data_IF_038092686875
#
_entry.id   IF_038092686875
#
_cell.length_a   1.000
_cell.length_b   1.000
_cell.length_c   1.000
_cell.angle_alpha   90.00
_cell.angle_beta   90.00
_cell.angle_gamma   90.00
#
_symmetry.space_group_name_H-M   'P 1'
#
loop_
_entity.id
_entity.type
_entity.pdbx_description
1 polymer ?
#
# COMPACT_ATOMS: atom_id res chain seq x y z
N UNK A 1 19.32 -6.58 -16.28
CA UNK A 1 17.40 -7.42 -17.14
C UNK A 1 16.76 -7.63 -15.44
N UNK A 2 17.49 -8.02 -14.22
CA UNK A 2 16.52 -8.15 -13.28
C UNK A 2 15.81 -6.85 -12.82
N UNK A 3 15.92 -5.66 -13.47
CA UNK A 3 15.67 -4.60 -12.43
C UNK A 3 14.06 -4.19 -13.25
N UNK A 4 13.59 -4.43 -14.44
CA UNK A 4 12.62 -4.06 -15.28
C UNK A 4 11.51 -4.90 -14.96
N UNK A 5 11.74 -6.40 -14.78
CA UNK A 5 10.56 -7.28 -14.18
C UNK A 5 10.23 -6.67 -12.54
N UNK A 6 11.42 -6.86 -12.15
CA UNK A 6 10.92 -6.12 -10.65
C UNK A 6 9.82 -4.97 -10.87
N UNK A 7 9.97 -3.98 -11.20
CA UNK A 7 9.27 -2.86 -11.43
C UNK A 7 8.55 -3.21 -11.79
N UNK A 8 7.75 -3.80 -12.77
CA UNK A 8 6.58 -4.24 -13.36
C UNK A 8 5.83 -5.51 -12.37
N UNK A 9 6.66 -5.91 -11.62
CA UNK A 9 5.72 -7.02 -11.02
C UNK A 9 5.54 -5.86 -9.63
N UNK A 10 5.76 -4.80 -9.33
CA UNK A 10 5.49 -4.09 -7.96
C UNK A 10 4.74 -3.06 -8.80
N UNK A 11 4.35 -2.68 -9.74
CA UNK A 11 3.19 -1.73 -10.51
C UNK A 11 2.32 -2.57 -10.64
N UNK A 12 2.43 -3.80 -10.98
CA UNK A 12 1.31 -4.54 -11.27
C UNK A 12 0.77 -5.25 -9.98
N UNK A 13 1.36 -5.36 -8.50
CA UNK A 13 0.99 -5.72 -7.67
C UNK A 13 0.18 -4.31 -6.92
N UNK A 14 0.32 -3.24 -7.12
CA UNK A 14 -0.15 -1.95 -7.08
C UNK A 14 -1.64 -1.96 -7.37
N UNK A 15 -1.22 -2.21 -8.97
CA UNK A 15 -2.75 -2.03 -9.71
C UNK A 15 -3.82 -2.71 -9.32
N UNK A 16 -3.64 -4.42 -8.88
CA UNK A 16 -4.14 -5.22 -8.49
C UNK A 16 -4.63 -4.74 -6.95
N UNK A 17 -4.12 -4.15 -6.18
CA UNK A 17 -4.32 -3.49 -4.78
C UNK A 17 -5.40 -2.29 -4.68
N UNK A 18 -5.01 -1.49 -6.16
CA UNK A 18 -6.09 -0.60 -6.38
C UNK A 18 -7.00 -0.94 -6.87
N UNK A 19 -7.46 -1.78 -8.05
CA UNK A 19 -8.33 -2.24 -8.08
C UNK A 19 -9.58 -3.31 -7.40
N UNK A 20 -8.75 -3.63 -6.16
CA UNK A 20 -9.68 -4.42 -5.17
C UNK A 20 -10.12 -3.31 -4.00
N UNK A 21 -9.25 -2.59 -3.45
CA UNK A 21 -9.22 -1.87 -2.41
C UNK A 21 -10.76 -0.33 -3.05
N UNK A 22 -10.85 -0.15 -4.23
CA UNK A 22 -11.72 0.54 -4.80
C UNK A 22 -13.01 0.02 -4.51
N UNK A 23 -13.56 -1.10 -4.86
CA UNK A 23 -14.50 -1.87 -4.48
C UNK A 23 -15.02 -1.49 -2.92
N UNK A 24 -16.45 -1.45 -3.16
CA UNK A 24 -16.96 -0.96 -2.04
C UNK A 24 -17.05 -2.45 -1.09
N UNK A 25 -17.20 -3.57 -1.49
CA UNK A 25 -16.95 -4.65 -1.01
C UNK A 25 -15.68 -5.20 -0.36
N UNK A 26 -15.05 -4.30 -0.65
CA UNK A 26 -13.43 -4.55 0.03
C UNK A 26 -13.71 -4.71 1.60
N UNK A 27 -13.75 -5.71 1.99
CA UNK A 27 -13.52 -6.15 3.34
C UNK A 27 -12.29 -5.28 4.60
N UNK A 28 -12.57 -5.75 5.44
CA UNK A 28 -11.07 -5.20 6.72
C UNK A 28 -10.04 -5.55 6.73
N UNK A 29 -9.86 -7.26 5.83
CA UNK A 29 -8.92 -7.58 5.42
C UNK A 29 -8.04 -7.50 4.06
N UNK A 30 -8.66 -7.05 3.85
CA UNK A 30 -8.23 -6.98 1.95
C UNK A 30 -7.32 -5.15 2.60
N UNK A 31 -7.64 -4.63 3.36
CA UNK A 31 -7.03 -3.43 4.00
C UNK A 31 -5.66 -3.44 4.25
N UNK A 32 -5.98 -4.41 5.87
CA UNK A 32 -5.03 -5.02 6.90
C UNK A 32 -4.30 -5.87 5.79
N UNK A 33 -4.06 -6.57 5.11
CA UNK A 33 -3.23 -7.29 3.65
C UNK A 33 -2.63 -6.60 2.90
N UNK A 34 -3.01 -5.19 2.63
CA UNK A 34 -2.50 -4.17 1.56
C UNK A 34 -1.31 -3.02 2.87
N UNK A 35 -1.97 -3.03 4.07
CA UNK A 35 -1.21 -2.16 5.34
C UNK A 35 0.05 -3.54 5.09
N UNK A 36 -0.21 -4.16 5.64
CA UNK A 36 1.59 -5.32 5.29
C UNK A 36 2.16 -5.51 4.18
N UNK A 37 1.58 -5.00 3.06
CA UNK A 37 2.46 -5.26 2.41
C UNK A 37 3.15 -4.16 1.74
N UNK A 38 2.55 -2.88 2.43
CA UNK A 38 3.22 -1.49 2.54
C UNK A 38 4.20 -1.48 3.35
N UNK A 39 4.13 -2.17 4.62
CA UNK A 39 5.11 -2.16 5.66
C UNK A 39 6.01 -2.81 5.27
N UNK A 40 6.02 -3.97 4.87
CA UNK A 40 6.98 -5.13 4.45
C UNK A 40 7.57 -4.45 2.71
N UNK A 41 6.98 -3.58 1.98
CA UNK A 41 7.40 -3.39 0.92
C UNK A 41 8.72 -1.79 1.44
N UNK A 42 8.13 -1.26 2.36
CA UNK A 42 9.39 0.13 2.53
C UNK A 42 10.08 -0.79 3.27
N UNK A 43 10.36 -2.04 4.10
CA UNK A 43 11.55 -2.87 4.52
C UNK A 43 12.44 -3.17 3.17
N UNK A 44 11.94 -3.64 2.60
CA UNK A 44 12.41 -4.33 1.43
C UNK A 44 12.76 -3.10 0.57
N UNK A 45 12.16 -2.18 0.00
CA UNK A 45 13.15 -0.33 -0.48
C UNK A 45 14.03 -0.23 0.46
N UNK A 46 13.98 -0.16 2.25
CA UNK A 46 14.80 0.57 2.57
C UNK A 46 16.42 -0.48 2.91
N UNK A 47 16.14 -1.63 2.96
CA UNK A 47 17.18 -2.93 2.83
C UNK A 47 17.62 -3.25 1.85
N UNK A 48 17.10 -3.54 0.57
CA UNK A 48 17.52 -4.28 -0.61
C UNK A 48 18.43 -2.92 -1.72
N UNK A 49 16.87 -1.78 -1.67
CA UNK A 49 17.76 -0.77 -2.38
C UNK A 49 18.49 0.65 -1.79
N UNK A 50 19.09 0.55 -0.64
CA UNK A 50 19.82 0.97 -0.23
C UNK A 50 21.26 1.91 -0.44
N UNK A 51 21.20 1.42 -1.36
CA UNK A 51 22.39 2.30 -2.50
C UNK A 51 21.86 3.31 -3.24
N UNK A 52 20.44 3.30 -3.46
CA UNK A 52 19.91 4.03 -4.40
C UNK A 52 19.26 5.44 -3.77
N UNK A 53 19.56 6.51 -4.00
CA UNK A 53 19.01 7.84 -3.43
C UNK A 53 17.56 7.90 -3.27
N UNK A 54 16.80 6.99 -4.32
CA UNK A 54 15.48 6.47 -4.23
C UNK A 54 14.97 5.90 -3.42
N UNK A 55 15.10 4.73 -2.13
CA UNK A 55 15.08 4.23 -1.92
C UNK A 55 14.29 4.58 -0.87
N UNK A 56 14.94 5.14 0.45
CA UNK A 56 14.50 6.04 1.09
C UNK A 56 12.79 7.30 1.13
N UNK A 57 12.90 8.08 0.09
CA UNK A 57 11.86 8.24 -0.14
C UNK A 57 10.77 7.65 -0.53
N UNK A 58 11.04 6.28 -1.29
CA UNK A 58 9.79 5.37 -1.30
C UNK A 58 9.04 4.38 -0.26
N UNK A 59 10.23 4.20 0.39
CA UNK A 59 10.08 3.36 1.41
C UNK A 59 9.66 4.14 2.84
N UNK A 60 9.97 5.60 2.61
CA UNK A 60 9.15 6.33 3.74
C UNK A 60 7.62 6.72 3.24
N UNK A 61 7.15 6.73 1.41
CA UNK A 61 5.88 6.81 1.41
C UNK A 61 5.07 5.16 1.84
N UNK A 62 5.73 4.53 1.06
CA UNK A 62 5.27 3.46 1.40
C UNK A 62 4.82 2.87 3.16
N UNK A 63 5.58 3.06 4.12
CA UNK A 63 5.60 3.31 5.77
C UNK A 63 3.86 3.81 5.95
N UNK A 64 4.15 5.33 5.35
CA UNK A 64 3.46 6.09 6.10
C UNK A 64 1.89 5.85 5.43
N UNK A 65 1.77 4.75 4.01
CA UNK A 65 0.06 4.40 4.12
C UNK A 65 -0.33 3.24 4.84
N UNK A 66 1.17 2.49 5.50
CA UNK A 66 0.71 1.08 6.33
C UNK A 66 -0.58 1.84 7.84
N UNK A 67 -0.35 2.98 8.64
CA UNK A 67 -1.53 2.90 9.66
C UNK A 67 -2.99 3.77 8.84
N UNK A 68 -2.79 4.30 7.73
CA UNK A 68 -3.80 4.71 6.63
C UNK A 68 -4.52 3.16 6.75
N UNK A 69 -3.78 2.15 6.00
CA UNK A 69 -4.51 0.93 5.51
C UNK A 69 -5.28 0.45 6.34
N UNK A 70 -3.94 0.33 7.95
CA UNK A 70 -5.10 -0.11 9.31
C UNK A 70 -6.15 0.14 9.51
N UNK A 71 -6.36 1.59 9.57
CA UNK A 71 -7.22 2.69 10.17
C UNK A 71 -8.64 2.56 9.27
N UNK A 72 -8.17 2.17 7.74
CA UNK A 72 -9.28 1.93 6.89
C UNK A 72 -10.22 0.63 6.97
N UNK A 73 -8.60 -0.42 7.53
CA UNK A 73 -9.64 -2.03 7.95
C UNK A 73 -10.39 -1.54 8.90
N UNK A 74 -9.95 -1.05 10.19
CA UNK A 74 -10.95 -0.54 11.67
C UNK A 74 -11.87 -0.33 11.13
N UNK A 75 -12.02 0.57 10.03
CA UNK A 75 -13.44 1.79 9.75
C UNK A 75 -14.53 0.76 9.29
N UNK A 76 -13.68 -0.20 8.23
CA UNK A 76 -14.77 -0.84 7.67
C UNK A 76 -15.12 -2.35 8.29
N UNK A 77 -14.47 -2.39 9.05
CA UNK A 77 -14.42 -3.55 10.44
C UNK A 77 -15.51 -3.22 11.31
N UNK A 78 -15.80 -1.79 11.91
CA UNK A 78 -16.90 -1.00 12.30
C UNK A 78 -17.75 -0.58 11.78
N UNK A 79 -17.99 -1.02 10.53
CA UNK A 79 -19.19 -1.00 9.79
C UNK A 79 -19.65 0.56 9.65
N UNK A 80 -18.51 1.69 9.65
CA UNK A 80 -18.31 2.82 9.57
C UNK A 80 -18.16 3.15 8.10
N UNK A 81 -18.56 4.63 7.51
CA UNK A 81 -18.02 5.34 6.53
C UNK A 81 -16.43 5.94 6.25
N UNK A 82 -15.89 5.44 5.54
CA UNK A 82 -14.56 5.25 5.04
C UNK A 82 -14.22 6.80 4.52
N UNK A 83 -13.98 7.74 5.42
CA UNK A 83 -13.46 9.42 4.87
C UNK A 83 -12.52 9.02 3.65
N UNK A 84 -13.01 9.59 2.41
CA UNK A 84 -12.31 9.76 1.23
C UNK A 84 -10.99 10.07 1.14
N UNK A 85 -10.66 11.23 1.92
CA UNK A 85 -9.35 11.75 2.49
C UNK A 85 -8.70 10.95 2.98
N UNK A 86 -8.88 9.57 3.55
CA UNK A 86 -8.47 8.59 4.60
C UNK A 86 -6.84 8.07 3.74
N UNK A 87 -7.88 7.38 2.61
CA UNK A 87 -7.44 7.09 1.43
C UNK A 87 -6.15 7.68 0.81
N UNK A 88 -4.97 7.50 0.00
CA UNK A 88 -4.19 7.93 -0.74
C UNK A 88 -5.27 8.25 -1.94
N UNK A 89 -4.68 9.84 -2.71
CA UNK A 89 -5.91 10.37 -3.34
C UNK A 89 -5.89 9.16 -4.77
N UNK A 90 -5.26 8.62 -4.94
CA UNK A 90 -5.34 7.20 -5.74
C UNK A 90 -6.46 6.72 -5.86
N UNK A 91 -6.70 6.18 -4.38
CA UNK A 91 -8.19 5.27 -3.90
C UNK A 91 -8.70 5.53 -3.20
N UNK A 92 -8.42 7.24 -3.02
CA UNK A 92 -10.19 8.32 -2.95
C UNK A 92 -11.52 8.50 -3.62
#
# INVERSE_FOLDING_TARGET
MVESGTLLFILALAGVGFSILRRPEAGPTAFWTWGCFALFGSGLCTFILAGFRWSLPVGHALATTYPVFLLAGALVYAERDRPRWLLPVALA
#
